data_IF_641853021926
#
_entry.id   IF_641853021926
#
_cell.length_a   1.000
_cell.length_b   1.000
_cell.length_c   1.000
_cell.angle_alpha   90.00
_cell.angle_beta   90.00
_cell.angle_gamma   90.00
#
_symmetry.space_group_name_H-M   'P 1'
#
loop_
_entity.id
_entity.type
_entity.pdbx_description
1 polymer ?
#
# COMPACT_ATOMS: atom_id res chain seq x y z
N UNK A 1 6.02 -13.56 13.76
CA UNK A 1 5.82 -12.05 14.40
C UNK A 1 6.88 -12.08 15.91
N UNK A 2 7.78 -11.70 16.11
CA UNK A 2 8.38 -11.31 16.76
C UNK A 2 7.71 -10.60 18.08
N UNK A 3 7.30 -10.92 18.76
CA UNK A 3 6.07 -10.53 20.02
C UNK A 3 4.94 -10.93 19.82
N UNK A 4 4.30 -9.96 20.99
CA UNK A 4 2.60 -10.42 20.57
C UNK A 4 1.52 -9.18 20.55
N UNK A 5 0.76 -8.79 19.86
CA UNK A 5 0.26 -8.18 20.01
C UNK A 5 -1.32 -8.00 19.30
N UNK A 6 -2.74 -7.66 20.23
CA UNK A 6 -3.75 -8.06 20.06
C UNK A 6 -4.41 -7.03 18.61
N UNK A 7 -5.06 -7.37 17.70
CA UNK A 7 -6.18 -7.40 16.95
C UNK A 7 -5.97 -5.95 16.98
N UNK A 8 -6.74 -5.10 17.50
CA UNK A 8 -7.03 -3.47 18.29
C UNK A 8 -5.82 -3.01 17.88
N UNK A 9 -4.87 -3.18 18.96
CA UNK A 9 -3.54 -2.67 18.85
C UNK A 9 -2.59 -2.59 17.51
N UNK A 10 -2.87 -4.19 16.77
CA UNK A 10 -2.50 -3.75 15.28
C UNK A 10 -3.00 -3.07 14.56
N UNK A 11 -4.29 -2.60 14.41
CA UNK A 11 -5.17 -2.21 13.83
C UNK A 11 -4.40 -0.68 14.00
N UNK A 12 -4.49 -0.21 14.98
CA UNK A 12 -4.47 1.56 15.91
C UNK A 12 -2.89 1.35 15.39
N UNK A 13 -1.92 0.77 15.11
CA UNK A 13 -0.31 0.86 14.92
C UNK A 13 -0.25 1.03 13.37
N UNK A 14 -1.07 0.16 12.41
CA UNK A 14 -1.33 0.52 11.13
C UNK A 14 -1.73 1.97 10.36
N UNK A 15 -2.90 2.44 11.58
CA UNK A 15 -3.60 3.40 10.98
C UNK A 15 -2.24 4.74 12.16
N UNK A 16 -1.54 4.38 12.76
CA UNK A 16 -0.70 5.92 13.27
C UNK A 16 0.57 6.16 12.20
N UNK A 17 0.96 4.72 11.13
CA UNK A 17 1.96 5.30 10.26
C UNK A 17 1.23 5.92 9.14
N UNK A 18 2.64 6.75 8.97
CA UNK A 18 2.35 7.87 8.21
C UNK A 18 2.13 7.74 6.99
N UNK A 19 1.52 6.56 6.02
CA UNK A 19 1.16 6.15 4.84
C UNK A 19 0.17 5.53 5.40
N UNK A 20 -0.68 5.24 3.59
CA UNK A 20 -1.83 4.48 3.60
C UNK A 20 -1.40 3.01 3.35
N UNK A 21 -2.47 2.63 3.43
CA UNK A 21 -2.04 0.77 3.36
C UNK A 21 -3.27 0.34 2.67
N UNK A 22 -3.27 -0.80 1.56
CA UNK A 22 -4.29 -1.17 1.05
C UNK A 22 -4.00 -2.92 0.66
N UNK A 23 -4.45 -3.80 1.49
CA UNK A 23 -4.07 -5.41 0.99
C UNK A 23 -5.27 -5.84 0.19
N UNK A 24 -4.71 -6.05 -0.68
CA UNK A 24 -5.22 -7.21 -2.25
C UNK A 24 -4.96 -8.61 -1.19
N UNK A 25 -5.90 -9.67 -1.31
CA UNK A 25 -5.15 -10.74 -1.25
C UNK A 25 -5.25 -11.68 -2.24
N UNK A 26 -4.59 -12.97 -2.09
CA UNK A 26 -3.87 -14.16 -3.13
C UNK A 26 -4.86 -13.66 -4.79
N UNK A 27 -6.45 -14.00 -4.48
CA UNK A 27 -7.17 -13.28 -5.77
C UNK A 27 -7.63 -12.20 -6.21
N UNK A 28 -6.74 -11.11 -5.67
CA UNK A 28 -6.35 -9.84 -5.97
C UNK A 28 -8.14 -8.67 -5.13
N UNK A 29 -8.59 -9.46 -4.28
CA UNK A 29 -9.77 -8.80 -3.55
C UNK A 29 -9.32 -7.75 -2.56
N UNK A 30 -9.73 -6.30 -2.81
CA UNK A 30 -9.80 -5.59 -1.55
C UNK A 30 -10.03 -6.23 -0.21
N UNK A 31 -8.80 -6.81 0.80
CA UNK A 31 -9.74 -7.27 2.00
C UNK A 31 -9.28 -6.41 3.38
N UNK A 32 -8.41 -5.22 3.15
CA UNK A 32 -7.73 -4.12 4.34
C UNK A 32 -7.57 -2.93 3.66
N UNK A 33 -7.79 -1.95 4.13
CA UNK A 33 -7.00 -0.08 4.03
C UNK A 33 -6.84 0.32 5.46
N UNK A 34 -5.61 0.44 5.37
CA UNK A 34 -5.77 1.73 6.60
C UNK A 34 -6.74 3.16 7.14
N UNK A 35 -6.74 3.69 8.01
CA UNK A 35 -7.24 5.31 7.39
C UNK A 35 -8.74 5.44 6.77
N UNK A 36 -9.90 5.42 7.76
CA UNK A 36 -10.70 6.15 7.14
C UNK A 36 -10.77 7.40 7.30
N UNK A 37 -10.72 8.42 5.73
CA UNK A 37 -10.82 9.69 5.66
C UNK A 37 -9.69 10.47 5.65
N UNK A 38 -9.21 10.30 6.27
CA UNK A 38 -7.32 11.53 6.46
C UNK A 38 -6.82 10.81 4.96
N UNK A 39 -7.19 10.02 3.98
CA UNK A 39 -6.34 9.49 2.90
C UNK A 39 -5.70 10.84 1.62
N UNK A 40 -4.81 10.23 1.24
CA UNK A 40 -4.63 11.36 -0.46
C UNK A 40 -6.05 9.89 -0.88
N UNK A 41 -5.98 9.37 -1.26
CA UNK A 41 -6.63 8.25 -2.11
C UNK A 41 -7.85 8.18 -1.22
N UNK A 42 -9.02 8.76 -0.93
CA UNK A 42 -10.44 8.14 -0.41
C UNK A 42 -10.69 6.42 -0.84
N UNK A 43 -10.98 6.09 0.56
CA UNK A 43 -11.73 4.57 0.35
C UNK A 43 -13.04 4.75 0.41
N UNK A 44 -13.87 4.19 -0.03
CA UNK A 44 -15.35 3.97 0.88
C UNK A 44 -15.27 2.23 1.01
N UNK A 45 -15.71 2.26 2.05
CA UNK A 45 -16.03 0.88 2.91
C UNK A 45 -16.50 -0.50 1.85
N UNK A 46 -17.49 0.08 1.23
CA UNK A 46 -17.87 -0.36 -0.44
C UNK A 46 -16.64 -1.02 -1.14
N UNK A 47 -15.56 -0.86 -1.31
CA UNK A 47 -14.58 -1.61 -1.72
C UNK A 47 -13.83 -2.72 -1.07
N UNK A 48 -14.28 -3.19 0.18
CA UNK A 48 -14.01 -4.18 0.88
C UNK A 48 -14.99 -5.68 0.29
N UNK A 49 -14.07 -6.39 -0.63
CA UNK A 49 -14.41 -7.54 -1.23
C UNK A 49 -14.48 -7.49 -2.91
N UNK A 50 -14.44 -6.31 -3.38
CA UNK A 50 -14.56 -6.27 -4.35
C UNK A 50 -13.01 -6.73 -5.17
N UNK A 51 -13.19 -6.78 -6.45
CA UNK A 51 -12.03 -6.74 -7.51
C UNK A 51 -11.37 -5.58 -7.80
N UNK A 52 -9.62 -5.43 -7.36
CA UNK A 52 -8.79 -4.48 -7.44
C UNK A 52 -9.18 -3.86 -8.83
N UNK A 53 -9.34 -4.57 -9.66
CA UNK A 53 -9.53 -4.34 -11.42
C UNK A 53 -11.44 -3.64 -11.42
N UNK A 54 -11.97 -3.40 -10.98
CA UNK A 54 -13.27 -3.03 -10.82
C UNK A 54 -12.83 -1.22 -9.77
N UNK A 55 -12.02 -1.44 -8.88
CA UNK A 55 -11.50 0.12 -8.30
C UNK A 55 -10.40 1.29 -9.05
N UNK A 56 -10.03 0.69 -10.34
CA UNK A 56 -8.69 1.49 -10.94
C UNK A 56 -9.48 1.72 -13.07
N UNK A 57 -8.99 3.06 -13.19
CA UNK A 57 -9.32 3.47 -14.26
C UNK A 57 -8.83 2.80 -15.44
N UNK A 58 -9.69 2.18 -16.77
CA UNK A 58 -8.89 1.92 -17.90
C UNK A 58 -7.12 2.26 -17.79
N UNK A 59 -6.74 3.18 -17.93
CA UNK A 59 -5.60 3.56 -18.15
C UNK A 59 -4.96 3.29 -17.50
N UNK A 60 -4.95 2.74 -16.27
CA UNK A 60 -3.62 2.79 -15.17
C UNK A 60 -4.10 0.92 -14.96
N UNK A 61 -5.10 0.49 -15.41
CA UNK A 61 -5.34 -1.15 -15.41
C UNK A 61 -4.23 -1.99 -15.64
N UNK A 62 -4.17 -2.09 -17.14
CA UNK A 62 -3.42 -2.90 -17.49
C UNK A 62 -1.77 -2.76 -16.35
N UNK A 63 -1.34 -1.71 -15.55
CA UNK A 63 -0.07 -1.33 -15.11
C UNK A 63 -0.20 -2.31 -13.99
N UNK A 64 -1.33 -2.31 -13.33
CA UNK A 64 -2.02 -3.02 -11.88
C UNK A 64 -1.66 -4.17 -12.14
N UNK A 65 -2.54 -4.60 -12.75
CA UNK A 65 -2.82 -6.36 -13.64
C UNK A 65 -0.99 -6.72 -14.03
N UNK A 66 -0.73 -5.86 -14.22
CA UNK A 66 1.21 -6.45 -14.56
C UNK A 66 1.95 -6.64 -13.58
N UNK A 67 1.67 -5.77 -12.85
CA UNK A 67 2.40 -5.53 -11.19
C UNK A 67 1.94 -6.65 -10.48
N UNK A 68 0.93 -7.49 -10.18
CA UNK A 68 0.08 -8.04 -9.31
C UNK A 68 0.83 -9.29 -10.14
N UNK A 69 0.39 -9.41 -11.49
CA UNK A 69 0.86 -11.13 -12.29
C UNK A 69 2.28 -11.28 -11.99
N UNK A 70 3.33 -9.94 -12.19
CA UNK A 70 4.86 -10.22 -11.60
C UNK A 70 4.68 -10.58 -10.23
N UNK A 71 4.05 -10.43 -9.65
CA UNK A 71 4.63 -10.61 -8.02
C UNK A 71 3.98 -12.31 -7.61
N UNK A 72 2.47 -12.46 -8.62
CA UNK A 72 2.02 -14.24 -8.40
C UNK A 72 3.35 -14.98 -9.20
N UNK A 73 4.00 -14.24 -10.37
CA UNK A 73 5.04 -15.37 -10.82
C UNK A 73 6.56 -15.13 -10.30
N UNK A 74 6.78 -14.46 -9.45
CA UNK A 74 7.77 -14.62 -8.94
C UNK A 74 9.10 -13.90 -9.06
N UNK A 75 8.40 -12.79 -10.29
CA UNK A 75 9.34 -11.94 -11.46
C UNK A 75 9.87 -10.96 -10.61
N UNK A 76 9.10 -10.26 -9.42
CA UNK A 76 9.40 -9.15 -8.99
C UNK A 76 8.71 -9.19 -7.19
N UNK A 77 9.71 -8.51 -6.37
CA UNK A 77 8.67 -8.30 -4.74
C UNK A 77 8.60 -6.99 -4.29
N UNK A 78 8.79 -6.22 -5.49
CA UNK A 78 8.59 -4.65 -5.47
C UNK A 78 7.79 -4.20 -6.61
N UNK A 79 7.56 -3.14 -6.67
CA UNK A 79 7.24 -1.87 -7.84
C UNK A 79 7.29 -0.48 -6.88
N UNK A 80 7.65 0.45 -7.66
CA UNK A 80 7.19 1.92 -7.26
C UNK A 80 7.37 2.86 -8.37
N UNK A 81 6.65 3.82 -8.03
CA UNK A 81 6.58 5.21 -8.61
C UNK A 81 5.87 6.22 -8.23
N UNK A 82 6.42 7.57 -8.40
CA UNK A 82 5.73 8.60 -8.12
C UNK A 82 4.94 9.45 -8.65
N UNK A 83 3.78 10.40 -8.19
CA UNK A 83 3.83 11.35 -9.01
C UNK A 83 3.52 12.82 -8.14
N UNK A 84 3.59 13.79 -9.28
CA UNK A 84 3.07 14.95 -8.75
C UNK A 84 1.41 15.29 -9.02
N UNK A 85 0.54 15.62 -7.27
CA UNK A 85 -0.56 15.70 -7.11
C UNK A 85 -0.84 16.75 -6.17
N UNK A 86 -1.58 17.91 -6.37
CA UNK A 86 -2.17 18.88 -5.95
C UNK A 86 -0.52 19.76 -5.25
N UNK A 87 0.31 19.95 -5.74
CA UNK A 87 1.74 20.70 -5.43
C UNK A 87 2.57 19.50 -4.41
N UNK A 88 2.18 18.40 -4.12
CA UNK A 88 2.61 17.23 -3.70
C UNK A 88 3.66 16.10 -4.20
N UNK A 89 4.54 15.78 -3.71
CA UNK A 89 4.85 14.70 -4.36
C UNK A 89 4.67 13.19 -3.49
N UNK A 90 3.59 12.39 -4.25
CA UNK A 90 3.16 11.32 -3.69
C UNK A 90 4.13 10.12 -4.26
N UNK A 91 4.42 9.25 -3.45
CA UNK A 91 5.49 8.04 -3.29
C UNK A 91 4.57 7.05 -2.96
N UNK A 92 4.28 6.06 -4.46
CA UNK A 92 3.27 4.55 -3.95
C UNK A 92 4.23 3.89 -4.24
N UNK A 93 4.04 2.77 -3.13
CA UNK A 93 4.86 1.40 -3.43
C UNK A 93 3.81 0.38 -3.77
N UNK A 94 4.41 -1.03 -4.19
CA UNK A 94 3.55 -2.10 -4.01
C UNK A 94 4.75 -3.31 -3.83
N UNK A 95 4.18 -4.29 -2.88
CA UNK A 95 5.12 -5.46 -2.44
C UNK A 95 3.94 -6.48 -2.53
N UNK A 96 4.76 -7.68 -2.79
CA UNK A 96 4.18 -8.64 -3.02
C UNK A 96 4.93 -9.57 -1.28
N UNK A 97 3.16 -9.87 -0.73
CA UNK A 97 3.29 -10.67 0.46
C UNK A 97 3.34 -11.63 0.43
N UNK A 98 4.70 -12.58 0.98
CA UNK A 98 4.53 -14.61 0.86
C UNK A 98 4.84 -14.83 2.20
N UNK A 99 4.44 -15.64 2.45
CA UNK A 99 4.34 -16.18 3.69
C UNK A 99 5.97 -16.93 4.15
N UNK A 100 6.48 -17.19 4.79
CA UNK A 100 7.67 -17.62 5.50
C UNK A 100 8.22 -18.81 4.32
N UNK A 101 7.55 -19.54 3.42
CA UNK A 101 7.69 -20.87 2.34
C UNK A 101 7.56 -19.90 1.41
N UNK A 102 7.70 -19.12 1.04
CA UNK A 102 7.58 -17.82 -0.43
C UNK A 102 6.68 -17.97 -0.82
N UNK A 103 5.33 -18.49 -0.22
CA UNK A 103 3.97 -18.76 -1.22
C UNK A 103 3.58 -17.26 -1.21
N UNK A 104 2.65 -16.77 -2.49
CA UNK A 104 2.14 -15.80 -2.39
C UNK A 104 0.78 -15.46 -1.82
N UNK A 105 0.94 -14.59 -1.27
CA UNK A 105 -0.40 -14.29 -0.12
C UNK A 105 -1.48 -13.39 -0.33
N UNK A 106 -0.76 -12.38 -1.42
CA UNK A 106 -1.30 -11.01 -1.72
C UNK A 106 -0.46 -10.06 -2.40
N UNK A 107 -0.80 -8.29 -2.32
CA UNK A 107 -0.37 -7.29 -2.74
C UNK A 107 -0.47 -6.16 -1.93
N UNK A 108 0.40 -5.64 -1.33
CA UNK A 108 0.61 -4.58 -0.32
C UNK A 108 0.61 -3.07 -1.38
N UNK A 109 -0.46 -2.50 -1.45
CA UNK A 109 -0.10 -1.18 -2.08
C UNK A 109 -0.05 0.00 -0.71
N UNK A 110 1.39 0.49 -0.67
CA UNK A 110 1.82 1.58 0.46
C UNK A 110 1.79 3.29 -0.61
N UNK A 111 0.98 4.02 0.14
CA UNK A 111 1.04 5.78 -0.43
C UNK A 111 1.24 6.28 0.50
N UNK A 112 2.53 7.09 0.79
CA UNK A 112 3.63 8.65 1.57
C UNK A 112 3.22 9.56 0.49
N UNK A 113 2.91 10.48 1.10
CA UNK A 113 3.25 12.07 1.06
C UNK A 113 4.85 12.59 1.66
N UNK A 114 5.81 12.60 0.56
CA UNK A 114 7.11 12.83 0.97
C UNK A 114 7.57 14.05 0.46
N UNK A 115 6.30 15.22 0.19
CA UNK A 115 6.38 16.64 0.03
C UNK A 115 7.93 17.22 1.23
N UNK A 116 7.28 16.93 2.59
CA UNK A 116 8.22 17.52 3.55
C UNK A 116 9.40 16.64 3.51
N UNK A 117 9.61 14.92 3.28
CA UNK A 117 10.51 14.48 3.67
C UNK A 117 11.36 15.09 2.39
N UNK A 118 11.48 15.44 1.29
CA UNK A 118 12.00 15.94 0.33
C UNK A 118 13.07 16.75 0.66
N UNK A 119 12.71 17.92 1.55
CA UNK A 119 12.98 19.03 1.93
C UNK A 119 13.91 18.58 3.00
N UNK A 120 14.35 17.45 3.97
CA UNK A 120 15.02 17.20 4.95
C UNK A 120 16.49 17.43 4.72
N UNK A 121 17.40 17.80 5.19
CA UNK A 121 18.51 18.15 4.96
C UNK A 121 19.70 18.15 6.04
N UNK A 122 20.86 17.92 6.25
CA UNK A 122 21.38 17.99 7.29
C UNK A 122 21.05 16.97 8.15
N UNK A 123 21.30 17.00 9.93
CA UNK A 123 20.90 16.00 10.41
C UNK A 123 19.80 16.92 12.03
N UNK A 124 19.55 16.47 12.53
CA UNK A 124 18.29 17.00 13.67
C UNK A 124 18.57 14.93 14.59
N UNK A 125 19.33 15.55 14.95
CA UNK A 125 19.74 14.75 16.44
C UNK A 125 18.95 14.72 17.82
N UNK A 126 17.49 14.18 17.83
CA UNK A 126 16.66 14.59 19.22
C UNK A 126 16.07 16.41 18.55
N UNK A 127 14.82 16.33 19.41
CA UNK A 127 13.78 17.25 18.98
C UNK A 127 14.29 18.60 18.33
#
# INVERSE_FOLDING_TARGET
MTGKVNKEILDDLLNTLPVEITFLDKDDTVRYFNKNGARIFPRSPAVLGRKVQDCHPKKSLHKVNQIIEDFKHNRRDSAEFWIDLDNRKIYIRYFAVRSRNGKYLGCLEVTEDITEIQKITGEKRLL
#
